data_IF_712602860020
#
_entry.id   IF_712602860020
#
_cell.length_a   1.000
_cell.length_b   1.000
_cell.length_c   1.000
_cell.angle_alpha   90.00
_cell.angle_beta   90.00
_cell.angle_gamma   90.00
#
_symmetry.space_group_name_H-M   'P 1'
#
loop_
_entity.id
_entity.type
_entity.pdbx_description
1 polymer ?
#
# COMPACT_ATOMS: atom_id res chain seq x y z
N UNK A 1 7.91 -19.61 -1.39
CA UNK A 1 8.82 -18.47 -1.73
C UNK A 1 8.20 -16.79 -1.63
N UNK A 2 8.60 -16.54 -0.20
CA UNK A 2 8.44 -15.05 0.01
C UNK A 2 9.52 -14.34 -0.59
N UNK A 3 9.00 -13.26 -1.69
CA UNK A 3 9.77 -12.78 -2.39
C UNK A 3 10.17 -11.17 -1.81
N UNK A 4 11.79 -10.86 -1.24
CA UNK A 4 12.16 -10.20 -0.15
C UNK A 4 11.26 -8.72 -0.74
N UNK A 5 10.50 -7.92 -0.20
CA UNK A 5 9.97 -6.60 -0.35
C UNK A 5 10.38 -5.52 0.35
N UNK A 6 11.68 -5.02 -1.19
CA UNK A 6 12.37 -3.56 -1.52
C UNK A 6 11.24 -2.90 -1.98
N UNK A 7 11.96 -1.49 -1.63
CA UNK A 7 11.02 -0.21 -1.99
C UNK A 7 10.55 -0.83 -3.76
N UNK A 8 11.57 -1.47 -4.76
CA UNK A 8 10.82 -1.64 -6.10
C UNK A 8 10.42 -2.88 -5.95
N UNK A 9 10.22 -3.92 -5.11
CA UNK A 9 9.30 -5.10 -4.82
C UNK A 9 7.96 -4.00 -4.44
N UNK A 10 7.53 -3.73 -3.82
CA UNK A 10 6.52 -3.19 -3.23
C UNK A 10 5.76 -2.43 -4.23
N UNK A 11 6.06 -1.35 -5.10
CA UNK A 11 5.60 -1.17 -6.28
C UNK A 11 5.36 -1.73 -7.37
N UNK A 12 5.90 -3.14 -7.51
CA UNK A 12 5.45 -3.90 -8.44
C UNK A 12 4.93 -4.86 -7.88
N UNK A 13 4.69 -4.81 -6.05
CA UNK A 13 3.55 -5.72 -5.97
C UNK A 13 2.20 -4.94 -5.75
N UNK A 14 2.19 -3.53 -5.80
CA UNK A 14 0.93 -2.81 -5.90
C UNK A 14 0.56 -2.96 -7.55
N UNK A 15 1.53 -2.82 -8.71
CA UNK A 15 1.30 -2.98 -9.93
C UNK A 15 0.81 -4.21 -10.46
N UNK A 16 0.91 -5.20 -9.70
CA UNK A 16 0.38 -6.55 -9.76
C UNK A 16 -1.11 -6.89 -9.42
N UNK A 17 -1.09 -6.10 -8.00
CA UNK A 17 -2.52 -5.97 -7.27
C UNK A 17 -3.01 -5.48 -8.61
N UNK A 18 -3.17 -4.14 -8.58
CA UNK A 18 -4.06 -3.28 -9.18
C UNK A 18 -4.51 -3.78 -10.69
N UNK A 19 -3.06 -4.16 -11.29
CA UNK A 19 -3.76 -5.07 -12.61
C UNK A 19 -4.77 -6.28 -12.89
N UNK A 20 -4.60 -7.32 -11.51
CA UNK A 20 -5.55 -7.93 -11.13
C UNK A 20 -6.97 -7.25 -10.71
N UNK A 21 -7.18 -6.24 -10.30
CA UNK A 21 -8.26 -5.68 -10.09
C UNK A 21 -9.09 -5.13 -11.17
N UNK A 22 -7.97 -4.41 -12.58
CA UNK A 22 -8.11 -3.49 -13.50
C UNK A 22 -8.90 -4.91 -14.75
N UNK A 23 -8.24 -6.04 -14.43
CA UNK A 23 -8.74 -6.90 -15.52
C UNK A 23 -10.07 -8.17 -15.07
N UNK A 24 -10.22 -7.67 -13.92
CA UNK A 24 -11.92 -7.92 -13.25
C UNK A 24 -12.77 -7.41 -15.19
N UNK A 25 -14.35 -8.85 -14.74
CA UNK A 25 -14.81 -8.79 -15.55
C UNK A 25 -15.97 -7.22 -15.99
N UNK A 26 -16.21 -6.79 -14.67
CA UNK A 26 -16.55 -5.53 -14.81
C UNK A 26 -16.12 -4.46 -14.74
N UNK A 27 -14.47 -3.84 -15.46
CA UNK A 27 -13.58 -3.07 -15.54
C UNK A 27 -13.35 -3.10 -16.61
N UNK A 28 -13.57 -4.86 -17.56
CA UNK A 28 -13.11 -4.78 -19.18
C UNK A 28 -13.53 -3.76 -19.77
N UNK A 29 -14.60 -3.42 -19.36
CA UNK A 29 -15.40 -2.32 -21.26
C UNK A 29 -14.80 -0.87 -20.61
N UNK A 30 -14.06 -0.67 -19.51
CA UNK A 30 -13.65 0.65 -19.19
C UNK A 30 -12.60 0.74 -20.61
N UNK A 31 -12.74 2.28 -20.97
CA UNK A 31 -11.42 2.96 -21.99
C UNK A 31 -10.11 2.94 -20.93
N UNK A 32 -9.24 2.86 -21.43
CA UNK A 32 -7.82 2.99 -21.37
C UNK A 32 -7.72 4.25 -19.87
N UNK A 33 -8.12 5.37 -20.53
CA UNK A 33 -8.63 6.23 -19.43
C UNK A 33 -8.88 6.56 -18.23
N UNK A 34 -10.09 6.03 -18.25
CA UNK A 34 -10.52 5.29 -17.60
C UNK A 34 -9.80 4.32 -15.62
N UNK A 35 -9.42 3.69 -17.11
CA UNK A 35 -8.50 2.60 -16.50
C UNK A 35 -7.62 3.44 -15.56
N UNK A 36 -6.68 3.98 -16.60
CA UNK A 36 -5.42 4.98 -15.56
C UNK A 36 -5.97 5.44 -14.51
N UNK A 37 -6.99 6.46 -14.73
CA UNK A 37 -7.18 7.16 -13.38
C UNK A 37 -7.55 6.38 -11.88
N UNK A 38 -8.69 5.06 -12.59
CA UNK A 38 -8.59 4.27 -11.25
C UNK A 38 -7.76 3.58 -10.59
N UNK A 39 -6.19 3.06 -11.66
CA UNK A 39 -5.53 2.84 -11.12
C UNK A 39 -4.68 3.70 -10.44
N UNK A 40 -4.21 4.98 -10.44
CA UNK A 40 -4.04 5.87 -9.39
C UNK A 40 -4.08 5.96 -8.03
N UNK A 41 -6.13 5.97 -8.22
CA UNK A 41 -7.04 5.66 -6.79
C UNK A 41 -6.57 4.71 -6.01
N UNK A 42 -6.66 3.64 -6.80
CA UNK A 42 -5.78 2.08 -5.97
C UNK A 42 -4.93 2.14 -5.45
N UNK A 43 -3.88 2.77 -6.09
CA UNK A 43 -2.50 2.80 -5.91
C UNK A 43 -2.92 4.13 -4.31
N UNK A 44 -3.01 5.17 -4.59
CA UNK A 44 -3.29 6.08 -3.39
C UNK A 44 -3.92 5.73 -2.11
N UNK A 45 -5.02 4.72 -2.61
CA UNK A 45 -5.87 3.58 -1.36
C UNK A 45 -4.41 2.69 -0.83
N UNK A 46 -3.91 2.22 -1.35
CA UNK A 46 -3.07 0.90 -1.15
C UNK A 46 -1.70 1.93 -0.35
N UNK A 47 -1.51 3.06 -0.60
CA UNK A 47 -0.34 3.80 -0.16
C UNK A 47 -0.70 4.24 1.49
N UNK A 48 -2.20 4.83 1.53
CA UNK A 48 -2.85 4.96 2.56
C UNK A 48 -3.49 3.44 3.72
N UNK A 49 -3.11 2.41 3.13
CA UNK A 49 -3.20 1.18 3.98
C UNK A 49 -1.49 0.64 4.50
N UNK A 50 -0.87 1.26 3.52
CA UNK A 50 0.73 1.00 4.13
C UNK A 50 0.99 1.88 5.26
N UNK A 51 0.65 3.02 5.47
CA UNK A 51 1.06 4.12 6.16
C UNK A 51 -0.17 4.26 6.67
N UNK A 52 -1.13 3.63 7.30
CA UNK A 52 -2.39 3.13 8.63
C UNK A 52 -1.93 1.86 8.86
N UNK A 53 -1.43 0.81 8.43
CA UNK A 53 -1.09 -0.15 8.59
C UNK A 53 0.33 -0.19 9.85
N UNK A 54 1.40 1.04 9.38
CA UNK A 54 2.31 0.83 10.13
C UNK A 54 2.10 2.14 10.90
N UNK A 55 1.35 3.03 11.28
CA UNK A 55 0.88 3.70 12.35
C UNK A 55 0.72 3.37 13.30
N UNK A 56 -0.13 1.99 13.34
CA UNK A 56 -0.97 1.03 14.10
C UNK A 56 0.24 0.42 14.86
N UNK A 57 1.03 0.00 14.19
CA UNK A 57 2.42 -0.78 14.69
C UNK A 57 3.31 0.30 15.45
N UNK A 58 3.26 1.52 15.31
CA UNK A 58 4.24 2.58 15.88
C UNK A 58 4.03 2.30 16.93
N UNK A 59 4.94 2.17 18.23
CA UNK A 59 5.05 3.02 19.76
C UNK A 59 4.65 4.50 19.60
N UNK A 60 4.23 4.71 21.03
CA UNK A 60 4.15 6.59 21.17
C UNK A 60 5.51 7.18 20.97
N UNK A 61 6.52 6.75 21.06
CA UNK A 61 7.59 7.36 21.28
C UNK A 61 8.03 7.82 19.42
N UNK A 62 7.88 6.83 18.83
CA UNK A 62 7.93 6.50 17.47
C UNK A 62 7.34 7.03 16.48
N UNK A 63 5.66 7.28 17.21
CA UNK A 63 4.65 8.09 16.18
C UNK A 63 5.12 9.70 16.69
N UNK A 64 5.53 9.98 17.97
CA UNK A 64 6.48 11.56 17.81
C UNK A 64 7.13 11.94 17.23
N UNK A 65 8.36 11.17 17.44
CA UNK A 65 9.21 10.84 16.05
C UNK A 65 9.08 11.12 15.31
N UNK A 66 7.73 10.54 14.59
CA UNK A 66 7.77 10.79 13.04
C UNK A 66 6.94 12.04 13.17
N UNK A 67 6.09 12.67 13.69
CA UNK A 67 5.47 13.43 13.66
C UNK A 67 6.62 14.61 13.46
N UNK A 68 7.29 14.90 14.23
CA UNK A 68 8.36 15.93 14.28
C UNK A 68 9.02 16.05 12.95
N UNK A 69 9.45 14.79 12.09
CA UNK A 69 9.65 14.76 11.01
C UNK A 69 8.79 15.28 9.79
N UNK A 70 8.04 15.20 10.20
CA UNK A 70 6.35 16.01 8.71
C UNK A 70 7.14 16.91 8.27
N UNK A 71 8.06 18.01 8.66
CA UNK A 71 8.24 19.19 8.49
C UNK A 71 9.12 19.06 7.66
N UNK A 72 10.31 17.86 6.96
CA UNK A 72 11.31 17.42 6.41
C UNK A 72 11.15 16.17 5.77
N UNK A 73 10.18 15.77 4.26
CA UNK A 73 9.72 14.66 3.96
C UNK A 73 10.65 13.39 3.44
N UNK A 74 12.08 13.92 3.33
CA UNK A 74 12.91 13.36 2.98
C UNK A 74 13.47 12.47 4.23
N UNK A 75 13.53 13.12 5.41
CA UNK A 75 13.81 12.80 6.99
C UNK A 75 12.51 11.75 7.16
N UNK A 76 11.27 12.37 6.66
CA UNK A 76 9.76 11.36 7.19
C UNK A 76 10.19 9.78 6.80
N UNK A 77 10.46 10.19 5.02
CA UNK A 77 10.61 8.84 4.62
C UNK A 77 11.67 7.89 4.69
N UNK A 78 12.70 8.46 5.02
CA UNK A 78 13.81 7.11 5.73
C UNK A 78 13.45 6.71 6.83
N UNK A 79 12.61 7.57 7.76
CA UNK A 79 12.04 6.87 9.28
C UNK A 79 10.84 6.15 8.70
N UNK A 80 9.88 6.28 7.98
CA UNK A 80 8.59 5.26 7.50
C UNK A 80 9.69 3.88 7.01
N UNK A 81 10.44 3.81 6.00
CA UNK A 81 11.03 2.58 6.52
C UNK A 81 12.30 2.15 6.86
N UNK A 82 12.74 2.67 8.25
CA UNK A 82 13.40 1.99 9.21
C UNK A 82 12.49 1.67 9.84
N UNK A 83 11.34 2.45 10.46
CA UNK A 83 9.91 1.64 11.18
C UNK A 83 9.76 0.32 10.80
N UNK A 84 9.34 0.32 9.46
CA UNK A 84 8.92 -0.42 8.13
C UNK A 84 9.86 -1.81 8.62
N UNK A 85 10.80 -1.53 7.93
CA UNK A 85 11.90 -3.19 8.26
C UNK A 85 12.39 -3.19 9.27
N UNK A 86 12.34 -2.95 10.49
CA UNK A 86 12.13 -3.03 11.99
C UNK A 86 11.18 -3.88 12.22
N UNK A 87 10.15 -3.92 11.63
CA UNK A 87 8.92 -4.56 12.28
C UNK A 87 8.96 -6.15 11.90
N UNK A 88 9.17 -6.91 12.81
CA UNK A 88 8.51 -8.89 12.22
C UNK A 88 7.26 -8.37 11.76
N UNK A 89 7.02 -9.18 10.38
CA UNK A 89 5.41 -9.68 10.14
C UNK A 89 4.89 -8.14 9.30
N UNK A 90 5.40 -7.23 9.41
CA UNK A 90 4.45 -6.27 8.71
C UNK A 90 4.77 -6.25 7.72
N UNK A 91 5.58 -6.63 6.91
CA UNK A 91 4.75 -7.27 5.22
C UNK A 91 4.12 -8.31 5.21
N UNK A 92 4.00 -9.20 6.14
CA UNK A 92 2.63 -10.29 5.96
C UNK A 92 1.53 -9.82 6.19
N UNK A 93 1.48 -8.97 7.29
CA UNK A 93 0.08 -7.63 7.76
C UNK A 93 -0.92 -7.47 6.89
N UNK A 94 0.45 -6.23 6.22
CA UNK A 94 0.52 -5.35 5.26
C UNK A 94 -0.02 -6.27 3.87
N UNK A 95 0.20 -7.50 3.41
CA UNK A 95 -0.42 -8.43 2.34
C UNK A 95 -1.46 -9.04 2.65
N UNK A 96 -2.04 -9.03 3.88
CA UNK A 96 -3.10 -10.06 4.10
C UNK A 96 -4.02 -8.40 4.25
N UNK A 97 -3.89 -7.58 4.50
CA UNK A 97 -5.05 -6.30 4.46
C UNK A 97 -5.09 -5.87 3.67
N UNK A 98 -4.03 -5.42 2.23
CA UNK A 98 -4.10 -5.57 1.01
C UNK A 98 -4.55 -6.26 0.27
N UNK A 99 -4.98 -7.72 0.21
CA UNK A 99 -5.76 -8.76 -0.08
C UNK A 99 -6.88 -8.73 -0.03
N UNK A 100 -7.07 -8.58 1.51
CA UNK A 100 -8.78 -8.40 1.87
C UNK A 100 -9.67 -6.46 1.09
N UNK A 101 -8.92 -6.09 1.13
CA UNK A 101 -9.34 -4.97 0.51
C UNK A 101 -9.51 -5.41 -1.41
N UNK A 102 -8.56 -5.77 -1.94
CA UNK A 102 -8.70 -6.03 -3.06
C UNK A 102 -10.02 -7.06 -3.39
N UNK A 103 -10.10 -7.68 -2.29
CA UNK A 103 -11.26 -9.08 -2.49
C UNK A 103 -12.71 -7.87 -2.11
N UNK A 104 -12.62 -6.82 -1.00
CA UNK A 104 -13.85 -5.82 -1.19
C UNK A 104 -13.62 -5.32 -1.69
N UNK A 105 -13.24 -4.78 -3.09
CA UNK A 105 -13.16 -4.06 -4.23
C UNK A 105 -14.19 -4.65 -5.29
N UNK A 106 -13.41 -5.92 -5.60
CA UNK A 106 -13.85 -6.88 -6.12
C UNK A 106 -15.68 -7.13 -6.02
N UNK A 107 -16.00 -7.20 -4.80
CA UNK A 107 -17.56 -7.56 -4.77
C UNK A 107 -18.12 -6.36 -4.63
N UNK A 108 -17.76 -4.91 -4.53
CA UNK A 108 -18.28 -3.84 -4.85
C UNK A 108 -18.80 -3.43 -6.45
N UNK A 109 -17.66 -4.22 -7.01
CA UNK A 109 -17.33 -3.70 -8.51
C UNK A 109 -18.71 -5.18 -9.56
N UNK A 110 -18.73 -6.43 -8.82
CA UNK A 110 -19.99 -6.98 -8.95
C UNK A 110 -20.90 -6.99 -8.72
#
# INVERSE_FOLDING_TARGET
MTEDLTEKNVQRYFDSMIAVVLDSSELRGLDEKKKKVLAEKIRDHFDDIVLDTLLNRLTTEQLKDLKESMARPEEMEEKIELYASAMPTFYDDLNDRLRNEMLAMRDILS
#
